data_IF_578995334275
#
_entry.id   IF_578995334275
#
_cell.length_a   1.000
_cell.length_b   1.000
_cell.length_c   1.000
_cell.angle_alpha   90.00
_cell.angle_beta   90.00
_cell.angle_gamma   90.00
#
_symmetry.space_group_name_H-M   'P 1'
#
loop_
_entity.id
_entity.type
_entity.pdbx_description
1 polymer ?
#
# COMPACT_ATOMS: atom_id res chain seq x y z
N UNK A 1 -6.81 -5.87 20.31
CA UNK A 1 -6.37 -6.28 18.82
C UNK A 1 -6.02 -4.42 18.44
N UNK A 2 -4.60 -4.97 17.81
CA UNK A 2 -4.36 -3.02 17.55
C UNK A 2 -5.75 -2.51 16.00
N UNK A 3 -6.31 -1.83 16.25
CA UNK A 3 -7.21 -1.63 15.39
C UNK A 3 -6.45 -1.50 13.76
N UNK A 4 -5.56 -0.82 13.42
CA UNK A 4 -4.36 -0.24 12.37
C UNK A 4 -4.53 -1.79 11.72
N UNK A 5 -4.78 -3.21 12.59
CA UNK A 5 -4.19 -4.15 11.72
C UNK A 5 -5.70 -4.74 10.68
N UNK A 6 -6.73 -3.98 10.76
CA UNK A 6 -7.92 -4.00 10.08
C UNK A 6 -7.83 -3.04 8.59
N UNK A 7 -6.86 -2.08 8.62
CA UNK A 7 -6.32 -1.17 7.89
C UNK A 7 -6.60 -1.50 6.33
N UNK A 8 -7.47 -0.83 5.36
CA UNK A 8 -7.07 -1.38 3.64
C UNK A 8 -7.49 -2.88 3.70
N UNK A 9 -7.83 -3.88 4.45
CA UNK A 9 -8.45 -5.17 4.95
C UNK A 9 -7.09 -5.99 4.96
N UNK A 10 -6.18 -5.35 5.80
CA UNK A 10 -5.23 -6.29 5.78
C UNK A 10 -5.21 -7.75 6.24
N UNK A 11 -5.92 -7.42 7.62
CA UNK A 11 -6.93 -8.81 8.37
C UNK A 11 -7.68 -10.11 7.59
N UNK A 12 -8.20 -8.72 6.77
CA UNK A 12 -9.14 -10.23 5.68
C UNK A 12 -8.14 -10.80 4.93
N UNK A 13 -7.40 -10.53 4.12
CA UNK A 13 -6.39 -11.33 3.21
C UNK A 13 -5.54 -12.48 3.57
N UNK A 14 -5.29 -11.76 5.14
CA UNK A 14 -4.64 -12.58 6.33
C UNK A 14 -5.37 -13.97 6.03
N UNK A 15 -6.53 -13.69 7.35
CA UNK A 15 -7.29 -14.62 7.22
C UNK A 15 -7.72 -15.50 6.17
N UNK A 16 -7.71 -14.95 4.91
CA UNK A 16 -8.35 -15.93 4.12
C UNK A 16 -7.18 -16.66 3.24
N UNK A 17 -6.03 -16.01 3.27
CA UNK A 17 -5.20 -16.97 2.78
C UNK A 17 -4.84 -17.35 3.95
N UNK A 18 -4.50 -17.86 5.27
CA UNK A 18 -5.00 -18.55 6.53
C UNK A 18 -6.22 -19.75 5.99
N UNK A 19 -7.22 -19.78 5.49
CA UNK A 19 -7.96 -20.53 5.35
C UNK A 19 -9.16 -20.12 6.47
N UNK A 20 -9.26 -19.43 7.28
CA UNK A 20 -10.09 -18.45 8.15
C UNK A 20 -11.29 -18.04 7.27
N UNK A 21 -11.81 -17.92 6.64
CA UNK A 21 -12.68 -16.60 5.75
C UNK A 21 -12.69 -15.54 5.82
N UNK A 22 -13.11 -14.89 5.25
CA UNK A 22 -12.98 -13.11 5.52
C UNK A 22 -14.12 -12.69 6.30
N UNK A 23 -14.71 -12.86 6.33
CA UNK A 23 -15.86 -12.26 7.00
C UNK A 23 -15.64 -11.27 8.47
N UNK A 24 -14.64 -12.36 9.05
CA UNK A 24 -14.84 -11.88 10.81
C UNK A 24 -13.46 -12.10 10.95
N UNK A 25 -12.77 -11.68 10.28
CA UNK A 25 -11.18 -12.10 10.63
C UNK A 25 -10.52 -12.21 12.34
N UNK A 26 -9.90 -13.44 12.67
CA UNK A 26 -9.74 -13.38 14.03
C UNK A 26 -8.80 -11.97 14.59
N UNK A 27 -8.58 -12.44 15.81
CA UNK A 27 -7.65 -11.18 16.57
C UNK A 27 -6.10 -11.86 16.12
N UNK A 28 -5.49 -10.76 15.45
CA UNK A 28 -3.75 -10.92 15.46
C UNK A 28 -2.94 -10.21 16.65
N UNK A 29 -2.28 -11.25 16.71
CA UNK A 29 -1.67 -11.38 18.70
C UNK A 29 -0.12 -10.45 17.64
N UNK A 30 -0.30 -9.39 17.38
CA UNK A 30 0.70 -8.18 16.86
C UNK A 30 0.36 -7.00 16.38
N UNK A 31 1.45 -6.41 15.84
CA UNK A 31 1.30 -5.19 15.03
C UNK A 31 1.38 -5.30 13.82
N UNK A 32 0.55 -5.44 12.71
CA UNK A 32 0.72 -5.42 11.07
C UNK A 32 1.60 -4.21 10.50
N UNK A 33 2.48 -4.25 9.86
CA UNK A 33 2.68 -3.03 9.11
C UNK A 33 1.56 -2.52 8.07
N UNK A 34 1.04 -1.61 7.96
CA UNK A 34 0.17 -1.30 7.32
C UNK A 34 0.18 -0.26 5.74
N UNK A 35 1.23 -0.01 6.01
CA UNK A 35 2.09 1.04 4.59
C UNK A 35 3.25 0.51 4.71
N UNK A 36 4.15 1.36 3.17
CA UNK A 36 5.51 1.51 3.13
C UNK A 36 5.89 2.67 3.70
N UNK A 37 6.58 2.77 4.00
CA UNK A 37 7.36 3.92 4.67
C UNK A 37 9.01 3.63 4.86
N UNK A 38 9.59 5.22 4.92
CA UNK A 38 11.26 5.13 4.93
C UNK A 38 12.33 4.18 5.99
N UNK A 39 11.18 4.51 7.21
CA UNK A 39 11.48 3.81 8.38
C UNK A 39 11.61 2.98 8.99
N UNK A 40 10.77 2.28 9.97
CA UNK A 40 11.06 0.94 10.65
C UNK A 40 10.04 0.18 10.13
N UNK A 41 8.50 0.90 9.39
CA UNK A 41 7.53 0.23 9.21
C UNK A 41 6.56 0.71 9.75
N UNK A 42 6.16 1.30 10.89
CA UNK A 42 5.90 1.64 12.09
C UNK A 42 5.30 3.31 11.84
N UNK A 43 4.26 3.66 12.14
CA UNK A 43 3.33 5.12 12.15
C UNK A 43 4.56 5.70 13.26
N UNK A 44 4.81 6.98 12.94
CA UNK A 44 5.91 8.01 14.16
C UNK A 44 4.81 8.56 14.71
N UNK A 45 4.98 8.07 16.37
CA UNK A 45 4.31 8.81 17.43
C UNK A 45 3.16 8.02 18.23
N UNK A 46 2.93 6.37 17.25
CA UNK A 46 1.96 5.87 17.66
C UNK A 46 2.46 4.88 18.85
N UNK A 47 1.47 4.95 20.43
CA UNK A 47 2.33 4.15 21.53
C UNK A 47 1.66 2.74 21.05
N UNK A 48 2.45 1.67 21.11
CA UNK A 48 2.65 0.58 20.85
C UNK A 48 2.86 -0.02 22.23
N UNK A 49 1.88 -1.12 22.46
CA UNK A 49 1.78 -1.66 23.85
C UNK A 49 3.07 -2.64 23.61
N UNK A 50 2.95 -2.82 25.09
CA UNK A 50 4.70 -3.08 25.43
C UNK A 50 4.63 -4.67 24.69
N UNK A 51 5.50 -5.65 24.90
CA UNK A 51 5.40 -7.15 24.31
C UNK A 51 4.89 -7.48 23.49
N UNK A 52 4.09 -6.69 22.33
CA UNK A 52 3.43 -6.94 21.62
C UNK A 52 4.56 -7.27 20.50
N UNK A 53 4.19 -8.34 19.25
CA UNK A 53 5.34 -7.71 18.18
C UNK A 53 4.77 -7.19 17.60
N UNK A 54 6.02 -6.63 16.43
CA UNK A 54 5.66 -5.87 15.50
C UNK A 54 5.74 -6.93 14.07
N UNK A 55 4.99 -7.09 13.26
CA UNK A 55 4.83 -7.88 11.94
C UNK A 55 5.25 -7.20 10.77
N UNK A 56 6.64 -6.74 10.38
CA UNK A 56 6.63 -5.96 9.17
C UNK A 56 6.79 -7.07 7.78
N UNK A 57 6.87 -6.26 6.88
CA UNK A 57 7.08 -6.82 5.41
C UNK A 57 8.03 -7.34 4.94
N UNK A 58 9.44 -6.80 5.23
CA UNK A 58 10.51 -7.05 4.64
C UNK A 58 12.08 -6.67 6.01
N UNK A 59 12.67 -8.02 5.25
CA UNK A 59 13.73 -7.88 6.04
C UNK A 59 14.74 -6.21 6.23
N UNK A 60 14.52 -5.53 4.78
CA UNK A 60 15.08 -4.17 5.12
C UNK A 60 14.39 -3.42 6.14
N UNK A 61 12.82 -3.38 6.31
CA UNK A 61 12.25 -2.84 7.06
C UNK A 61 12.66 -3.01 8.80
N UNK A 62 12.91 -4.92 8.68
CA UNK A 62 13.41 -5.04 10.41
C UNK A 62 14.62 -4.98 10.81
N UNK A 63 15.55 -4.53 9.52
CA UNK A 63 16.89 -4.01 9.69
C UNK A 63 17.05 -2.35 10.09
N UNK A 64 15.84 -1.76 9.41
CA UNK A 64 15.38 -0.26 9.80
C UNK A 64 14.86 -0.10 11.54
N UNK A 65 14.19 -0.82 11.84
CA UNK A 65 13.25 -1.05 12.92
C UNK A 65 14.48 -1.53 14.22
N UNK A 66 15.73 -2.17 13.74
CA UNK A 66 16.55 -2.95 14.68
C UNK A 66 17.73 -1.23 14.80
N UNK A 67 17.94 -0.62 13.81
CA UNK A 67 18.47 0.78 13.91
C UNK A 67 18.22 1.66 14.85
N UNK A 68 16.59 1.48 15.22
CA UNK A 68 15.60 2.33 16.39
C UNK A 68 15.54 1.72 17.70
N UNK A 69 16.18 0.64 17.50
CA UNK A 69 15.77 0.22 19.23
C UNK A 69 14.75 -0.99 19.45
N UNK A 70 14.38 -1.00 18.33
CA UNK A 70 12.92 -1.99 18.32
C UNK A 70 13.15 -3.18 17.72
N UNK A 71 13.07 -4.34 19.10
CA UNK A 71 13.88 -5.83 18.63
C UNK A 71 12.52 -6.95 18.78
N UNK A 72 11.67 -6.41 19.16
CA UNK A 72 10.34 -7.19 19.19
C UNK A 72 9.62 -7.21 17.64
N UNK A 73 10.14 -7.46 16.93
CA UNK A 73 9.47 -7.51 15.13
C UNK A 73 10.18 -8.98 14.33
N UNK A 74 9.05 -9.45 13.82
CA UNK A 74 8.80 -10.72 12.83
C UNK A 74 8.59 -10.06 11.46
N UNK A 75 9.47 -10.49 10.62
CA UNK A 75 8.78 -10.65 9.00
C UNK A 75 7.79 -11.07 8.38
N UNK A 76 7.30 -11.16 8.08
CA UNK A 76 5.90 -11.66 7.51
C UNK A 76 5.43 -11.63 5.81
N UNK A 77 6.18 -10.62 5.21
CA UNK A 77 5.35 -10.12 3.93
C UNK A 77 4.42 -9.23 3.95
N UNK A 78 4.54 -8.50 3.03
CA UNK A 78 3.31 -7.41 3.17
C UNK A 78 1.78 -8.07 2.88
N UNK A 79 0.78 -8.19 3.34
CA UNK A 79 -0.52 -8.10 2.88
C UNK A 79 -0.76 -8.61 1.93
N UNK A 80 -0.64 -7.45 1.04
CA UNK A 80 -0.87 -7.46 -0.55
C UNK A 80 0.46 -9.08 -1.03
N UNK A 81 0.86 -9.24 -1.04
CA UNK A 81 1.88 -10.32 -1.61
C UNK A 81 0.70 -11.44 -0.99
N UNK A 82 0.15 -11.44 -0.28
CA UNK A 82 -0.68 -13.05 -0.25
C UNK A 82 -1.54 -13.01 -0.79
N UNK A 83 -2.31 -11.86 -0.98
CA UNK A 83 -3.40 -11.18 -2.11
C UNK A 83 -3.34 -12.04 -3.74
N UNK A 84 -1.86 -11.38 -3.93
CA UNK A 84 -1.12 -11.66 -5.25
C UNK A 84 -0.96 -13.44 -5.53
N UNK A 85 -0.73 -14.24 -3.96
CA UNK A 85 -0.42 -15.60 -4.22
C UNK A 85 -1.77 -16.32 -4.27
N UNK A 86 -2.76 -15.63 -3.92
CA UNK A 86 -4.25 -16.07 -4.03
C UNK A 86 -4.79 -16.30 -5.69
N UNK A 87 -4.43 -14.92 -5.90
CA UNK A 87 -4.78 -14.45 -7.33
C UNK A 87 -3.88 -14.91 -7.81
N UNK A 88 -3.27 -15.56 -8.62
CA UNK A 88 -2.12 -16.05 -9.83
C UNK A 88 -2.33 -15.27 -10.93
N UNK A 89 -3.61 -15.67 -11.54
CA UNK A 89 -3.74 -14.93 -12.67
C UNK A 89 -3.81 -13.61 -13.03
N UNK A 90 -3.31 -13.79 -13.58
CA UNK A 90 -2.71 -12.25 -14.55
C UNK A 90 -3.06 -12.01 -15.74
N UNK A 91 -4.09 -10.61 -16.17
CA UNK A 91 -4.25 -10.49 -17.93
C UNK A 91 -3.45 -10.37 -17.81
N UNK A 92 -3.18 -11.02 -19.52
CA UNK A 92 -1.90 -10.21 -20.51
C UNK A 92 -1.50 -8.77 -20.90
N UNK A 93 -0.40 -8.69 -20.70
CA UNK A 93 -0.03 -7.06 -20.50
C UNK A 93 -0.42 -5.99 -22.06
N UNK A 94 -0.87 -7.31 -22.64
CA UNK A 94 -1.38 -5.87 -23.96
C UNK A 94 -2.84 -5.81 -24.04
N UNK A 95 -3.69 -6.36 -23.07
CA UNK A 95 -5.24 -6.05 -22.23
C UNK A 95 -4.65 -5.17 -21.18
N UNK A 96 -3.85 -4.59 -20.80
CA UNK A 96 -3.82 -3.25 -19.98
C UNK A 96 -3.59 -2.03 -20.58
N UNK A 97 -4.22 -1.15 -20.71
CA UNK A 97 -4.24 0.20 -20.53
C UNK A 97 -3.89 1.31 -19.66
N UNK A 98 -3.44 2.34 -20.25
CA UNK A 98 -3.38 3.53 -19.70
C UNK A 98 -2.81 3.53 -18.38
N UNK A 99 -2.95 4.70 -17.53
CA UNK A 99 -1.86 4.92 -16.14
C UNK A 99 -3.13 4.57 -15.15
N UNK A 100 -3.12 4.33 -13.96
CA UNK A 100 -3.46 4.09 -12.49
C UNK A 100 -1.95 5.19 -11.73
N UNK A 101 -3.02 6.61 -11.69
CA UNK A 101 -2.38 7.23 -10.75
C UNK A 101 -2.95 7.48 -9.18
N UNK A 102 -1.89 7.54 -8.41
CA UNK A 102 -2.26 7.68 -6.83
C UNK A 102 -1.74 9.06 -6.59
N UNK A 103 -2.25 10.30 -6.75
CA UNK A 103 -1.74 11.66 -6.14
C UNK A 103 -1.66 11.26 -4.56
N UNK A 104 -0.14 11.91 -4.08
CA UNK A 104 -0.01 12.23 -2.44
C UNK A 104 -0.72 12.38 -1.54
N UNK A 105 -1.39 12.27 -0.60
CA UNK A 105 -2.46 12.55 0.25
C UNK A 105 -2.05 13.27 1.78
N UNK A 106 -2.35 13.52 2.47
CA UNK A 106 -2.72 13.16 3.82
C UNK A 106 -3.67 12.10 4.50
N UNK A 107 -3.74 12.29 5.90
CA UNK A 107 -4.75 11.32 6.32
C UNK A 107 -5.61 12.35 7.35
N UNK A 108 -6.35 11.84 8.14
CA UNK A 108 -7.09 12.74 8.60
C UNK A 108 -6.82 13.68 9.52
N UNK A 109 -6.18 13.47 10.13
CA UNK A 109 -5.14 14.36 10.58
C UNK A 109 -3.58 15.44 10.33
N UNK A 110 -3.91 15.51 9.22
CA UNK A 110 -2.76 16.46 8.08
C UNK A 110 -3.01 16.85 6.55
N UNK A 111 -3.41 18.27 6.57
CA UNK A 111 -3.37 18.43 5.48
C UNK A 111 -2.20 18.47 4.42
N UNK A 112 -2.45 18.58 3.08
CA UNK A 112 -1.49 18.64 2.04
C UNK A 112 -1.88 20.16 1.51
N UNK A 113 -0.19 20.53 1.49
CA UNK A 113 -0.39 22.08 0.66
C UNK A 113 0.43 21.29 -0.90
N UNK A 114 -0.35 21.54 -1.62
CA UNK A 114 -0.17 21.18 -2.99
C UNK A 114 -0.90 21.98 -4.27
N UNK A 115 -0.23 21.64 -5.57
CA UNK A 115 -0.91 22.63 -6.44
C UNK A 115 -1.96 21.80 -7.34
N UNK A 116 -3.01 21.22 -7.13
CA UNK A 116 -3.55 20.16 -7.72
C UNK A 116 -3.91 20.10 -9.59
N UNK A 117 -3.80 21.13 -9.86
CA UNK A 117 -3.89 21.78 -11.37
C UNK A 117 -2.53 21.98 -11.97
N UNK A 118 -1.64 22.11 -11.52
CA UNK A 118 -0.25 22.30 -11.92
C UNK A 118 0.13 20.68 -11.73
N UNK A 119 -0.37 19.74 -10.91
CA UNK A 119 -0.28 18.32 -10.83
C UNK A 119 -1.27 17.91 -12.37
N UNK A 120 -2.65 18.08 -12.24
CA UNK A 120 -2.97 17.36 -13.51
C UNK A 120 -2.53 17.85 -14.99
N UNK A 121 -2.02 19.52 -15.21
CA UNK A 121 -1.23 19.34 -15.97
C UNK A 121 -0.51 18.92 -16.77
N UNK A 122 0.42 18.02 -15.43
CA UNK A 122 1.99 17.36 -15.98
C UNK A 122 1.09 16.47 -16.04
N UNK A 123 0.12 15.40 -15.38
CA UNK A 123 -0.13 14.43 -15.66
C UNK A 123 -0.79 14.23 -17.36
N UNK A 124 -1.56 15.33 -17.87
CA UNK A 124 -1.73 15.35 -18.84
C UNK A 124 -0.50 14.95 -20.13
N UNK A 125 0.58 15.96 -19.63
CA UNK A 125 1.60 16.03 -20.49
C UNK A 125 2.30 14.78 -20.88
N UNK A 126 2.49 13.90 -19.73
CA UNK A 126 3.27 12.94 -19.18
C UNK A 126 3.05 11.48 -20.10
N UNK A 127 1.76 11.57 -19.39
CA UNK A 127 0.88 10.08 -19.55
C UNK A 127 0.58 9.79 -21.12
N UNK A 128 0.82 8.99 -21.84
CA UNK A 128 0.56 8.67 -23.44
C UNK A 128 -1.00 8.47 -22.95
N UNK A 129 -1.69 7.61 -22.46
CA UNK A 129 -3.16 7.23 -22.60
C UNK A 129 -3.85 7.78 -21.81
N UNK A 130 -5.18 6.88 -21.45
CA UNK A 130 -6.26 7.41 -20.75
C UNK A 130 -5.70 7.27 -18.84
N UNK A 131 -6.16 7.84 -18.34
CA UNK A 131 -5.81 8.05 -16.94
C UNK A 131 -6.95 8.00 -15.64
N UNK A 132 -6.73 6.72 -14.84
CA UNK A 132 -7.34 6.74 -13.92
C UNK A 132 -7.07 7.00 -12.21
N UNK A 133 -7.11 8.14 -11.95
CA UNK A 133 -7.08 8.81 -10.52
C UNK A 133 -7.69 8.33 -9.88
N UNK A 134 -7.23 7.94 -8.69
CA UNK A 134 -7.48 6.76 -7.41
C UNK A 134 -7.43 8.53 -5.96
N UNK A 135 -8.14 8.53 -5.71
CA UNK A 135 -7.86 9.52 -4.22
C UNK A 135 -8.27 8.36 -2.97
N UNK A 136 -7.49 8.80 -2.55
CA UNK A 136 -7.82 8.68 -0.84
C UNK A 136 -8.98 9.05 -0.31
N UNK A 137 -9.51 7.85 0.60
CA UNK A 137 -11.17 7.86 0.78
C UNK A 137 -11.83 9.24 1.20
N UNK A 138 -10.96 10.35 2.18
CA UNK A 138 -11.20 11.49 2.53
C UNK A 138 -11.18 11.98 1.43
N UNK A 139 -9.76 12.53 0.89
CA UNK A 139 -10.12 13.42 -0.98
C UNK A 139 -11.49 12.88 -1.58
N UNK A 140 -11.43 11.62 -2.10
CA UNK A 140 -12.42 11.47 -2.48
C UNK A 140 -14.22 12.01 -2.03
N UNK A 141 -14.27 11.98 -0.67
CA UNK A 141 -15.38 12.48 0.03
C UNK A 141 -15.30 14.04 -0.57
N UNK A 142 -14.09 15.02 -0.74
CA UNK A 142 -14.26 16.60 -0.93
C UNK A 142 -14.47 16.86 -2.27
N UNK A 143 -15.64 16.57 -2.41
CA UNK A 143 -15.86 17.19 -3.90
C UNK A 143 -15.43 17.85 -4.53
N UNK A 144 -15.14 19.27 -4.43
CA UNK A 144 -14.18 20.27 -4.60
C UNK A 144 -12.77 20.03 -5.71
N UNK A 145 -11.66 18.85 -4.65
CA UNK A 145 -10.98 17.79 -5.03
C UNK A 145 -11.38 17.00 -6.15
N UNK A 146 -12.40 16.29 -5.80
CA UNK A 146 -12.85 15.42 -7.03
C UNK A 146 -12.91 15.77 -7.90
N UNK A 147 -14.19 16.62 -7.90
CA UNK A 147 -14.30 17.55 -9.61
C UNK A 147 -13.03 18.23 -10.02
N UNK A 148 -12.59 18.35 -9.87
CA UNK A 148 -10.78 19.21 -10.14
C UNK A 148 -10.19 17.64 -11.44
N UNK A 149 -10.26 16.69 -10.66
CA UNK A 149 -9.67 15.87 -11.67
C UNK A 149 -10.80 15.27 -13.03
N UNK A 150 -12.10 15.02 -12.54
CA UNK A 150 -13.27 14.76 -13.15
C UNK A 150 -13.68 15.65 -14.37
N UNK A 151 -12.92 17.14 -14.27
CA UNK A 151 -13.39 18.14 -14.78
C UNK A 151 -12.04 18.25 -16.14
N UNK A 152 -10.94 17.33 -15.38
CA UNK A 152 -9.41 16.98 -16.36
C UNK A 152 -9.68 16.19 -17.00
N UNK A 153 -11.08 15.32 -17.53
CA UNK A 153 -11.65 14.42 -18.12
C UNK A 153 -10.85 13.03 -17.56
N UNK A 154 -10.14 12.86 -16.27
CA UNK A 154 -9.45 11.53 -15.66
C UNK A 154 -10.87 10.97 -15.25
N UNK A 155 -10.70 9.92 -15.21
CA UNK A 155 -11.37 8.68 -14.51
C UNK A 155 -11.19 8.54 -12.93
N UNK A 156 -11.64 9.33 -12.09
CA UNK A 156 -11.68 9.27 -10.43
C UNK A 156 -12.30 8.49 -9.77
N UNK A 157 -11.53 7.47 -8.93
CA UNK A 157 -11.96 6.34 -8.44
C UNK A 157 -11.49 5.98 -6.52
N UNK A 158 -11.77 5.80 -5.91
CA UNK A 158 -11.44 5.20 -4.93
C UNK A 158 -11.36 4.16 -4.42
N UNK A 159 -10.66 3.20 -3.65
CA UNK A 159 -10.42 1.89 -3.50
C UNK A 159 -11.56 1.25 -1.98
N UNK A 160 -11.92 2.35 -1.17
CA UNK A 160 -12.78 2.42 -0.20
C UNK A 160 -12.25 2.75 0.88
N UNK A 161 -13.12 2.37 1.89
CA UNK A 161 -12.90 3.61 3.63
C UNK A 161 -11.61 2.11 4.01
N UNK A 162 -10.92 3.06 4.60
CA UNK A 162 -9.68 2.53 4.84
C UNK A 162 -10.00 1.82 6.60
N UNK A 163 -11.34 2.21 7.53
CA UNK A 163 -11.53 1.77 8.25
C UNK A 163 -11.24 2.34 9.45
N UNK A 164 -11.55 2.94 10.51
CA UNK A 164 -11.43 3.18 11.98
C UNK A 164 -11.95 2.68 13.27
N UNK A 165 -11.06 1.97 14.28
CA UNK A 165 -11.14 1.86 15.01
C UNK A 165 -12.23 -0.02 14.77
N UNK A 166 -11.50 -0.59 13.90
CA UNK A 166 -12.20 -1.76 13.78
C UNK A 166 -13.55 -2.04 12.63
N UNK A 167 -13.87 -0.60 12.65
CA UNK A 167 -15.57 -0.34 11.77
C UNK A 167 -15.27 0.44 10.75
N UNK A 168 -16.96 -0.44 10.12
CA UNK A 168 -16.43 0.23 8.49
C UNK A 168 -15.96 -0.30 7.38
N UNK A 169 -14.36 -0.97 7.91
CA UNK A 169 -13.02 -1.29 7.35
C UNK A 169 -13.76 -1.79 5.96
N UNK A 170 -13.67 -1.30 4.58
CA UNK A 170 -13.71 -2.08 3.16
C UNK A 170 -12.83 -3.40 3.30
N UNK A 171 -13.83 -4.79 3.03
CA UNK A 171 -12.56 -5.80 3.74
C UNK A 171 -11.72 -6.45 2.28
N UNK A 172 -12.40 -5.73 1.44
CA UNK A 172 -11.66 -6.06 -0.02
C UNK A 172 -11.13 -4.90 -1.05
N UNK A 173 -10.72 -3.88 -0.11
CA UNK A 173 -9.49 -2.62 0.16
C UNK A 173 -8.53 -2.94 -1.47
N UNK A 174 -7.77 -4.28 -0.76
CA UNK A 174 -6.92 -4.28 -1.70
C UNK A 174 -7.20 -5.14 -3.04
N UNK A 175 -8.13 -5.69 -2.71
CA UNK A 175 -8.88 -6.68 -3.99
C UNK A 175 -9.12 -5.72 -5.42
N UNK A 176 -10.02 -4.39 -4.87
CA UNK A 176 -10.03 -3.52 -5.65
C UNK A 176 -9.13 -2.86 -6.18
N UNK A 177 -8.02 -3.06 -5.35
CA UNK A 177 -7.06 -2.41 -5.89
C UNK A 177 -6.20 -3.08 -6.60
N UNK A 178 -6.10 -4.31 -6.31
CA UNK A 178 -5.44 -5.19 -7.40
C UNK A 178 -6.20 -5.54 -8.75
N UNK A 179 -7.41 -5.25 -8.53
CA UNK A 179 -8.49 -5.53 -9.70
C UNK A 179 -7.84 -4.01 -10.34
N UNK A 180 -8.12 -2.84 -9.78
CA UNK A 180 -7.99 -1.62 -10.66
C UNK A 180 -6.46 -1.87 -11.34
N UNK A 181 -5.11 -2.06 -10.39
CA UNK A 181 -3.57 -2.45 -10.87
C UNK A 181 -3.49 -3.06 -12.01
N UNK A 182 -3.91 -4.03 -11.72
CA UNK A 182 -4.24 -5.27 -13.08
C UNK A 182 -5.25 -4.69 -14.65
N UNK A 183 -5.71 -3.79 -14.45
CA UNK A 183 -6.58 -2.95 -15.64
C UNK A 183 -5.23 -2.67 -16.34
N UNK A 184 -4.44 -1.65 -15.90
CA UNK A 184 -3.75 -0.68 -16.26
C UNK A 184 -2.20 -1.04 -16.62
N UNK A 185 -1.80 -0.53 -17.46
CA UNK A 185 -0.26 -0.81 -18.34
C UNK A 185 1.03 -0.08 -17.41
N UNK A 186 0.33 1.16 -16.88
CA UNK A 186 1.39 2.15 -15.57
C UNK A 186 0.64 2.11 -14.07
N UNK A 187 1.46 2.49 -13.53
CA UNK A 187 1.36 2.69 -12.10
C UNK A 187 2.21 4.32 -11.57
N UNK A 188 1.47 4.84 -11.53
CA UNK A 188 2.36 6.36 -11.22
C UNK A 188 1.85 7.24 -10.05
N UNK A 189 2.70 7.90 -9.61
CA UNK A 189 2.64 8.79 -8.19
C UNK A 189 3.23 10.21 -7.88
N UNK A 190 3.39 11.09 -7.38
CA UNK A 190 3.62 11.88 -7.03
C UNK A 190 5.26 11.71 -5.65
N UNK A 191 4.48 11.12 -5.32
CA UNK A 191 5.53 10.50 -4.25
C UNK A 191 5.43 8.59 -4.10
N UNK A 192 6.69 8.33 -3.86
CA UNK A 192 6.98 6.63 -3.25
C UNK A 192 6.01 6.53 -2.58
N UNK A 193 5.08 5.14 -2.59
CA UNK A 193 4.03 5.56 -1.85
C UNK A 193 3.84 3.77 -1.53
N UNK A 194 2.87 3.12 -1.20
CA UNK A 194 2.80 1.46 -0.96
C UNK A 194 2.16 1.51 -2.46
N UNK A 195 1.68 1.83 -2.96
CA UNK A 195 0.38 1.61 -4.34
C UNK A 195 1.61 1.55 -5.20
N UNK A 196 3.08 2.25 -5.49
CA UNK A 196 4.00 1.96 -6.49
C UNK A 196 4.42 0.50 -6.58
N UNK A 197 4.79 0.34 -5.26
CA UNK A 197 5.60 -1.21 -4.92
C UNK A 197 3.90 -2.43 -5.31
N UNK A 198 2.93 -2.02 -4.55
CA UNK A 198 2.17 -3.10 -5.31
C UNK A 198 1.82 -3.40 -6.81
N UNK A 199 1.44 -1.95 -7.41
CA UNK A 199 1.36 -1.94 -8.66
C UNK A 199 2.58 -2.30 -9.70
N UNK A 200 3.85 -2.46 -8.96
CA UNK A 200 4.86 -2.93 -9.58
C UNK A 200 4.64 -4.80 -9.55
N UNK A 201 4.48 -5.22 -8.15
CA UNK A 201 4.25 -6.44 -8.05
C UNK A 201 3.43 -6.84 -8.35
N UNK A 202 2.19 -6.05 -9.10
CA UNK A 202 0.86 -6.45 -9.91
C UNK A 202 1.53 -6.32 -11.59
N UNK A 203 2.50 -5.89 -11.80
CA UNK A 203 3.17 -6.03 -13.30
C UNK A 203 3.01 -5.04 -14.18
N UNK A 204 2.84 -3.72 -13.01
CA UNK A 204 2.28 -1.98 -13.64
C UNK A 204 4.37 -1.93 -14.17
N UNK A 205 4.15 -1.10 -15.00
CA UNK A 205 5.21 0.29 -15.13
C UNK A 205 5.58 1.13 -14.36
N UNK A 206 6.14 1.31 -13.82
CA UNK A 206 6.03 2.25 -12.37
C UNK A 206 6.60 3.57 -12.83
N UNK A 207 6.32 4.94 -12.26
CA UNK A 207 6.34 6.05 -12.62
C UNK A 207 6.47 7.01 -11.24
N UNK A 208 7.55 7.64 -10.63
CA UNK A 208 7.51 8.40 -9.42
C UNK A 208 7.87 9.92 -10.07
N UNK A 209 7.39 11.26 -10.07
CA UNK A 209 7.41 12.03 -10.57
C UNK A 209 6.35 13.52 -10.88
N UNK A 210 6.96 14.75 -10.72
CA UNK A 210 6.30 15.72 -10.37
C UNK A 210 6.36 16.66 -8.91
N UNK A 211 5.74 17.59 -8.44
CA UNK A 211 5.97 17.99 -7.23
C UNK A 211 5.24 17.18 -6.31
N UNK A 212 6.21 16.84 -5.19
CA UNK A 212 5.44 15.75 -4.23
C UNK A 212 4.87 16.26 -3.25
N UNK A 213 3.80 17.43 -3.27
CA UNK A 213 3.87 18.34 -2.11
C UNK A 213 4.18 18.00 -0.94
N UNK A 214 3.82 18.51 -0.04
CA UNK A 214 3.81 19.06 1.43
C UNK A 214 3.15 19.11 2.33
N UNK A 215 3.31 18.56 3.26
CA UNK A 215 2.43 18.03 4.71
C UNK A 215 3.02 19.27 5.43
N UNK A 216 1.85 20.41 5.72
CA UNK A 216 2.19 21.32 6.45
C UNK A 216 3.31 21.01 7.89
N UNK A 217 3.20 20.20 8.54
CA UNK A 217 3.66 19.52 9.34
C UNK A 217 4.34 17.69 9.02
N UNK A 218 5.71 17.99 7.77
CA UNK A 218 6.39 17.17 7.58
C UNK A 218 7.03 16.67 8.81
N UNK A 219 6.93 15.46 9.87
CA UNK A 219 8.28 14.93 10.76
C UNK A 219 9.12 14.77 9.77
N UNK A 220 10.19 15.50 10.00
CA UNK A 220 11.96 14.80 9.38
C UNK A 220 12.30 14.14 9.90
N UNK A 221 11.72 13.16 10.94
CA UNK A 221 12.41 11.82 11.91
C UNK A 221 12.90 10.88 10.54
N UNK A 222 11.93 10.73 9.28
CA UNK A 222 12.28 9.75 8.60
C UNK A 222 12.77 10.27 7.62
N UNK A 223 13.61 11.91 7.64
CA UNK A 223 14.43 12.16 6.25
C UNK A 223 13.65 12.93 5.51
N UNK A 224 12.02 12.96 5.05
CA UNK A 224 11.39 13.29 4.12
C UNK A 224 11.25 12.59 2.98
N UNK A 225 10.81 13.62 1.76
CA UNK A 225 11.00 12.89 0.29
C UNK A 225 12.41 13.06 -0.01
N UNK A 226 13.48 14.29 0.29
CA UNK A 226 15.16 14.12 -0.24
C UNK A 226 15.99 12.66 0.16
N UNK A 227 15.33 12.03 1.47
CA UNK A 227 16.02 10.98 1.76
C UNK A 227 15.22 9.57 0.93
N UNK A 228 14.10 9.74 0.68
CA UNK A 228 13.47 8.96 -0.22
C UNK A 228 14.19 8.53 -1.58
N UNK A 229 14.83 10.06 -1.91
CA UNK A 229 14.86 10.52 -3.18
C UNK A 229 16.79 9.62 -3.35
N UNK A 230 17.08 10.39 -2.29
CA UNK A 230 18.61 9.45 -2.24
C UNK A 230 18.66 7.63 -1.97
N UNK A 231 17.74 7.47 -1.64
CA UNK A 231 17.66 5.96 -0.94
C UNK A 231 16.86 5.17 -2.10
N UNK A 232 16.49 5.59 -2.62
CA UNK A 232 15.57 4.82 -4.13
C UNK A 232 15.51 5.58 -5.81
N UNK A 233 17.18 6.48 -5.58
CA UNK A 233 16.89 7.21 -7.15
C UNK A 233 16.23 6.49 -8.39
N UNK A 234 16.70 4.86 -8.57
CA UNK A 234 16.27 4.40 -9.38
C UNK A 234 14.56 4.02 -9.59
N UNK A 235 13.87 4.36 -8.70
CA UNK A 235 12.12 4.50 -8.19
C UNK A 235 11.93 6.01 -9.10
N UNK A 236 12.67 6.98 -9.54
CA UNK A 236 11.73 8.31 -9.48
C UNK A 236 12.38 8.57 -11.16
N UNK A 237 11.33 9.31 -11.46
CA UNK A 237 11.36 9.34 -13.35
C UNK A 237 9.49 9.13 -13.90
N UNK A 238 9.15 9.76 -14.82
CA UNK A 238 8.57 9.25 -15.60
C UNK A 238 8.26 8.27 -16.08
N UNK A 239 9.71 7.36 -16.37
CA UNK A 239 9.75 6.03 -16.86
C UNK A 239 11.12 5.52 -15.42
N UNK A 240 10.94 4.22 -15.64
CA UNK A 240 11.97 3.32 -14.42
C UNK A 240 12.28 2.38 -15.33
N UNK A 241 13.67 1.89 -15.15
CA UNK A 241 14.02 0.48 -15.38
C UNK A 241 13.14 -0.20 -14.41
N UNK A 242 11.76 -1.49 -15.93
CA UNK A 242 11.16 -1.79 -14.96
C UNK A 242 11.83 -3.46 -13.53
N UNK A 243 12.85 -3.84 -14.66
CA UNK A 243 13.90 -5.19 -14.36
C UNK A 243 14.23 -4.71 -12.65
N UNK A 244 15.02 -3.82 -12.29
CA UNK A 244 15.46 -2.83 -10.90
C UNK A 244 14.38 -2.63 -10.22
N UNK A 245 12.97 -1.70 -10.98
CA UNK A 245 11.94 -1.68 -10.18
C UNK A 245 11.36 -3.13 -9.49
N UNK A 246 11.22 -4.07 -9.86
CA UNK A 246 10.53 -5.26 -9.86
C UNK A 246 11.21 -6.05 -8.73
N UNK A 247 12.65 -5.96 -8.74
CA UNK A 247 13.60 -6.87 -7.52
C UNK A 247 13.76 -5.56 -6.12
N UNK A 248 13.61 -4.10 -6.54
CA UNK A 248 13.55 -3.54 -5.42
C UNK A 248 11.86 -3.58 -4.69
N UNK A 249 10.91 -3.66 -5.51
CA UNK A 249 9.84 -3.81 -4.73
C UNK A 249 9.49 -5.38 -3.88
N UNK A 250 10.17 -6.48 -5.18
CA UNK A 250 10.26 -8.09 -4.06
C UNK A 250 10.75 -7.70 -2.53
N UNK A 251 11.98 -7.01 -2.79
CA UNK A 251 12.58 -6.82 -1.65
C UNK A 251 11.65 -6.11 -0.19
N UNK A 252 11.23 -4.65 -0.58
CA UNK A 252 9.92 -3.75 0.16
C UNK A 252 9.14 -4.79 0.86
N UNK A 253 8.59 -5.59 -0.47
CA UNK A 253 7.58 -6.04 0.19
C UNK A 253 7.52 -7.51 0.70
N UNK A 254 8.83 -7.97 0.45
CA UNK A 254 9.17 -9.37 1.05
C UNK A 254 8.27 -10.01 0.65
N UNK A 255 8.33 -10.21 -0.86
CA UNK A 255 7.68 -11.19 -1.12
C UNK A 255 7.78 -12.70 -0.83
N UNK A 256 9.11 -13.01 -0.80
CA UNK A 256 10.17 -14.18 -0.53
C UNK A 256 10.05 -14.68 1.14
N UNK A 257 9.85 -13.42 2.01
CA UNK A 257 9.32 -13.54 3.19
C UNK A 257 7.58 -13.58 3.18
N UNK A 258 6.84 -14.14 2.70
CA UNK A 258 5.61 -14.26 2.94
C UNK A 258 5.65 -16.03 3.45
N UNK A 259 4.83 -15.97 4.56
CA UNK A 259 4.65 -17.44 5.83
C UNK A 259 3.77 -18.83 4.94
N UNK A 260 3.94 -19.52 5.01
CA UNK A 260 2.85 -20.49 4.59
C UNK A 260 1.69 -20.32 5.31
N UNK A 261 0.63 -20.83 5.10
CA UNK A 261 -0.72 -20.61 5.95
C UNK A 261 -0.58 -21.17 7.36
N UNK A 262 0.05 -22.68 7.79
CA UNK A 262 0.16 -22.89 8.86
C UNK A 262 1.42 -22.00 9.70
N UNK A 263 2.23 -21.43 9.05
CA UNK A 263 3.46 -20.65 10.22
C UNK A 263 2.51 -19.00 10.26
N UNK A 264 1.79 -18.63 9.03
CA UNK A 264 0.89 -17.42 9.25
C UNK A 264 0.01 -17.80 10.47
N UNK A 265 -0.62 -18.60 10.58
CA UNK A 265 -1.38 -18.73 11.83
C UNK A 265 -0.35 -19.09 13.21
N UNK A 266 0.41 -19.82 13.10
CA UNK A 266 1.15 -19.28 14.56
C UNK A 266 1.69 -18.05 15.09
N UNK A 267 2.72 -17.55 13.67
CA UNK A 267 2.64 -16.18 14.64
C UNK A 267 1.80 -15.03 14.66
N UNK A 268 0.44 -15.33 14.04
CA UNK A 268 -0.48 -13.86 14.07
C UNK A 268 -1.45 -14.71 15.39
N UNK A 269 -0.96 -15.65 16.03
CA UNK A 269 -1.77 -16.56 17.24
C UNK A 269 -3.33 -17.32 16.94
N UNK A 270 -3.39 -17.50 15.63
CA UNK A 270 -4.60 -18.69 15.04
C UNK A 270 -4.00 -20.10 15.23
N UNK A 271 -3.33 -20.59 15.87
CA UNK A 271 -3.16 -21.93 15.42
C UNK A 271 -4.05 -22.86 15.97
N UNK A 272 -5.06 -22.41 17.04
CA UNK A 272 -5.84 -23.57 17.58
C UNK A 272 -7.11 -23.35 16.86
N UNK A 273 -7.31 -22.34 15.62
CA UNK A 273 -8.64 -21.88 14.90
C UNK A 273 -9.23 -22.87 13.95
N UNK A 274 -10.60 -23.61 14.11
CA UNK A 274 -10.78 -24.29 13.03
C UNK A 274 -10.91 -23.25 11.41
N UNK A 275 -10.69 -24.22 10.39
CA UNK A 275 -10.90 -23.63 9.11
C UNK A 275 -12.02 -23.21 8.47
N UNK A 276 -12.06 -22.28 8.32
CA UNK A 276 -13.81 -22.24 7.30
C UNK A 276 -13.68 -23.35 6.21
N UNK A 277 -15.14 -24.33 6.19
CA UNK A 277 -15.29 -25.12 4.92
C UNK A 277 -15.32 -24.22 3.59
N UNK A 278 -14.51 -24.73 2.64
CA UNK A 278 -14.50 -23.66 1.23
C UNK A 278 -15.94 -24.29 0.75
N UNK A 279 -16.92 -23.22 0.57
CA UNK A 279 -18.85 -23.53 -0.31
C UNK A 279 -17.33 -23.36 -1.69
N UNK A 280 -17.69 -24.32 -2.46
CA UNK A 280 -17.18 -24.49 -3.82
C UNK A 280 -18.76 -24.00 -4.79
#
# INVERSE_FOLDING_TARGET
MHHANHFYGHAHVLARYAGLGDRHPPRINGYVQHGWNIGDGLAPGHPYAERTPSLLWSEQTRRRAWSVGRRNVSVIGAPFTYLLAMEPDDPPAEEREGTIWYPFHGWEGQHVHGDHKKLIALIRETEPGPVTVCLYWHEYGMRGVRRLYENAGFRVICHGYRGHWWKDTDPYFLDKQLVELRRHRRVASNRLTSAIFYGIAAGCEPAVYGDPMVLADEDPTFGGTARIRRQWPELHGASVDLPTAVAIARDELGTDHRCTPAALRELLGWANLQEEPVDH
#
